data_IF_041853165149
#
_entry.id   IF_041853165149
#
_cell.length_a   1.000
_cell.length_b   1.000
_cell.length_c   1.000
_cell.angle_alpha   90.00
_cell.angle_beta   90.00
_cell.angle_gamma   90.00
#
_symmetry.space_group_name_H-M   'P 1'
#
loop_
_entity.id
_entity.type
_entity.pdbx_description
1 polymer ?
#
# COMPACT_ATOMS: atom_id res chain seq x y z
N UNK A 1 -17.59 -65.68 -4.43
CA UNK A 1 -17.58 -64.46 -5.24
C UNK A 1 -19.43 -64.01 -4.38
N UNK A 2 -19.74 -62.77 -3.86
CA UNK A 2 -20.53 -62.23 -3.27
C UNK A 2 -20.22 -61.69 -1.76
N UNK A 3 -20.25 -60.50 -1.16
CA UNK A 3 -19.89 -60.07 0.16
C UNK A 3 -19.11 -58.72 0.17
N UNK A 4 -19.00 -57.85 -0.91
CA UNK A 4 -18.09 -56.75 -1.41
C UNK A 4 -19.67 -55.44 -1.22
N UNK A 5 -20.07 -55.53 -0.22
CA UNK A 5 -21.53 -54.69 0.39
C UNK A 5 -21.78 -54.04 1.32
N UNK A 6 -20.64 -54.15 2.16
CA UNK A 6 -21.70 -53.87 4.07
C UNK A 6 -20.37 -52.63 4.40
N UNK A 7 -19.24 -52.13 3.46
CA UNK A 7 -17.75 -51.25 4.31
C UNK A 7 -18.87 -50.17 4.22
N UNK A 8 -20.12 -49.57 3.52
CA UNK A 8 -20.45 -48.21 2.93
C UNK A 8 -20.99 -47.75 4.52
N UNK A 9 -21.26 -48.23 6.00
CA UNK A 9 -21.67 -47.50 7.28
C UNK A 9 -20.44 -46.35 7.62
N UNK A 10 -20.88 -45.83 6.67
CA UNK A 10 -21.06 -44.23 7.02
C UNK A 10 -19.85 -43.88 7.47
N UNK A 11 -18.70 -43.58 6.50
CA UNK A 11 -17.74 -42.65 7.26
C UNK A 11 -18.53 -41.43 6.89
N UNK A 12 -18.18 -40.94 8.43
CA UNK A 12 -18.52 -39.29 8.15
C UNK A 12 -17.27 -38.70 8.33
N UNK A 13 -17.11 -37.53 7.53
CA UNK A 13 -16.20 -36.37 8.35
C UNK A 13 -16.45 -35.37 8.59
N UNK A 14 -15.69 -35.37 10.32
CA UNK A 14 -16.09 -34.40 10.92
C UNK A 14 -15.42 -33.22 10.96
N UNK A 15 -15.51 -32.36 10.45
CA UNK A 15 -14.54 -30.90 11.04
C UNK A 15 -13.75 -30.43 9.68
N UNK A 16 -13.87 -30.66 8.91
CA UNK A 16 -13.84 -29.98 7.66
C UNK A 16 -15.03 -28.39 7.72
N UNK A 17 -14.30 -27.56 7.89
CA UNK A 17 -15.64 -26.19 7.57
C UNK A 17 -15.94 -26.32 6.70
N UNK A 18 -17.70 -26.40 6.40
CA UNK A 18 -17.96 -26.30 4.83
C UNK A 18 -17.69 -24.40 4.63
N UNK A 19 -16.50 -24.10 3.63
CA UNK A 19 -16.08 -22.42 2.91
C UNK A 19 -15.31 -22.23 3.88
N UNK A 20 -13.90 -23.16 4.35
CA UNK A 20 -12.92 -22.42 4.76
C UNK A 20 -11.93 -22.33 3.70
N UNK A 21 -11.64 -23.47 3.56
CA UNK A 21 -11.08 -24.16 2.16
C UNK A 21 -11.17 -23.02 0.74
N UNK A 22 -12.45 -23.44 0.05
CA UNK A 22 -12.96 -22.18 -0.63
C UNK A 22 -12.41 -20.69 -0.66
N UNK A 23 -12.66 -20.29 1.16
CA UNK A 23 -12.34 -18.84 1.56
C UNK A 23 -11.12 -18.27 1.65
N UNK A 24 -10.34 -19.44 2.20
CA UNK A 24 -8.48 -19.23 2.00
C UNK A 24 -8.11 -19.44 0.40
N UNK A 25 -8.87 -20.08 -0.39
CA UNK A 25 -8.77 -20.27 -1.69
C UNK A 25 -8.99 -19.05 -2.44
N UNK A 26 -10.17 -18.51 -2.53
CA UNK A 26 -10.29 -16.98 -2.79
C UNK A 26 -9.35 -15.59 -2.33
N UNK A 27 -9.22 -15.82 -0.97
CA UNK A 27 -8.01 -14.56 -0.35
C UNK A 27 -6.84 -14.95 -0.92
N UNK A 28 -6.31 -15.99 -0.77
CA UNK A 28 -4.84 -16.17 -1.50
C UNK A 28 -5.42 -15.91 -3.45
N UNK A 29 -5.56 -16.17 -3.84
CA UNK A 29 -6.28 -15.31 -5.41
C UNK A 29 -6.02 -13.92 -5.06
N UNK A 30 -6.64 -13.57 -4.49
CA UNK A 30 -7.20 -11.90 -4.21
C UNK A 30 -5.84 -11.35 -3.99
N UNK A 31 -5.01 -12.23 -2.99
CA UNK A 31 -3.88 -11.47 -2.31
C UNK A 31 -2.48 -11.54 -3.50
N UNK A 32 -2.48 -12.86 -4.22
CA UNK A 32 -1.71 -12.86 -5.66
C UNK A 32 -2.08 -12.21 -6.36
N UNK A 33 -2.98 -11.81 -6.89
CA UNK A 33 -3.24 -10.93 -7.68
C UNK A 33 -3.18 -9.36 -7.52
N UNK A 34 -3.32 -8.96 -6.12
CA UNK A 34 -2.91 -7.46 -5.37
C UNK A 34 -1.07 -7.53 -5.64
N UNK A 35 -0.56 -8.71 -5.67
CA UNK A 35 1.29 -8.61 -5.29
C UNK A 35 1.42 -8.58 -7.02
N UNK A 36 0.95 -9.25 -8.08
CA UNK A 36 1.00 -9.15 -9.29
C UNK A 36 1.05 -7.65 -9.71
N UNK A 37 -0.30 -7.23 -8.84
CA UNK A 37 -0.85 -6.06 -9.72
C UNK A 37 0.65 -4.67 -9.14
N UNK A 38 0.88 -4.96 -7.38
CA UNK A 38 1.78 -4.23 -6.98
C UNK A 38 3.26 -4.29 -7.83
N UNK A 39 4.02 -5.50 -8.31
CA UNK A 39 4.55 -5.39 -9.38
C UNK A 39 4.70 -4.90 -10.45
N UNK A 40 4.28 -4.92 -11.21
CA UNK A 40 3.76 -4.10 -12.53
C UNK A 40 3.74 -2.71 -12.62
N UNK A 41 3.07 -2.11 -11.12
CA UNK A 41 3.09 -0.60 -10.70
C UNK A 41 4.46 -0.14 -10.13
N UNK A 42 5.49 -1.50 -10.02
CA UNK A 42 6.81 -0.85 -9.68
C UNK A 42 6.71 -0.45 -8.14
N UNK A 43 5.62 -1.25 -7.33
CA UNK A 43 5.67 -1.14 -5.73
C UNK A 43 6.10 -2.13 -4.81
N UNK A 44 7.89 -2.17 -4.39
CA UNK A 44 8.46 -3.16 -4.24
C UNK A 44 7.95 -3.48 -2.94
N UNK A 45 7.83 -2.62 -1.88
CA UNK A 45 7.38 -3.18 -0.29
C UNK A 45 6.31 -3.62 -0.32
N UNK A 46 5.04 -3.20 -1.03
CA UNK A 46 3.58 -3.88 -1.21
C UNK A 46 3.58 -5.05 -1.78
N UNK A 47 4.52 -5.66 -2.91
CA UNK A 47 4.65 -6.80 -3.48
C UNK A 47 5.14 -8.02 -2.40
N UNK A 48 5.99 -7.22 -1.07
CA UNK A 48 6.87 -8.26 -0.48
C UNK A 48 5.97 -8.15 0.36
N UNK A 49 5.00 -7.38 0.85
CA UNK A 49 3.76 -7.74 2.20
C UNK A 49 2.94 -8.52 1.41
N UNK A 50 2.46 -8.37 0.06
CA UNK A 50 1.82 -9.38 -0.81
C UNK A 50 2.34 -10.77 -0.83
N UNK A 51 3.24 -10.69 -1.26
CA UNK A 51 3.79 -12.29 -1.40
C UNK A 51 3.78 -12.94 0.38
N UNK A 52 4.32 -12.24 1.57
CA UNK A 52 4.52 -12.82 2.69
C UNK A 52 3.01 -12.92 3.32
N UNK A 53 1.86 -12.25 2.84
CA UNK A 53 0.36 -12.65 3.31
C UNK A 53 -0.21 -14.19 2.29
N UNK A 54 0.56 -13.73 1.16
CA UNK A 54 0.11 -15.05 0.29
C UNK A 54 0.55 -16.40 0.85
N UNK A 55 1.94 -16.07 1.12
CA UNK A 55 2.76 -17.40 1.55
C UNK A 55 1.97 -18.02 3.20
N UNK A 56 1.46 -17.26 3.95
CA UNK A 56 0.86 -17.42 4.93
C UNK A 56 -0.72 -18.09 5.05
N UNK A 57 -1.60 -17.37 3.98
CA UNK A 57 -2.88 -17.89 3.33
C UNK A 57 -2.78 -19.52 3.06
N UNK A 58 -1.67 -19.48 1.87
CA UNK A 58 -1.48 -20.90 0.74
C UNK A 58 -1.25 -22.03 2.14
N UNK A 59 -0.07 -21.41 3.55
CA UNK A 59 0.15 -22.28 4.37
C UNK A 59 -1.11 -22.74 4.98
N UNK A 60 -2.16 -21.71 5.51
CA UNK A 60 -3.43 -22.06 6.57
C UNK A 60 -4.35 -22.98 4.92
N UNK A 61 -4.53 -22.63 4.08
CA UNK A 61 -5.06 -23.86 2.96
C UNK A 61 -5.10 -24.64 3.47
N UNK A 62 -3.53 -25.46 2.90
CA UNK A 62 -2.42 -26.66 2.95
C UNK A 62 -2.69 -27.06 4.41
N UNK A 63 -3.11 -26.63 5.50
CA UNK A 63 -3.02 -26.75 6.96
C UNK A 63 -4.62 -27.19 6.73
N UNK A 64 -5.67 -26.36 5.93
CA UNK A 64 -6.92 -26.94 6.36
C UNK A 64 -7.56 -28.11 5.28
N UNK A 65 -6.64 -28.29 4.41
CA UNK A 65 -7.06 -29.11 3.68
C UNK A 65 -6.66 -30.57 4.14
N UNK A 66 -5.30 -30.70 4.95
CA UNK A 66 -4.54 -31.86 5.36
C UNK A 66 -5.43 -32.04 6.83
N UNK A 67 -5.70 -30.91 7.71
CA UNK A 67 -6.21 -31.45 9.02
C UNK A 67 -7.70 -31.55 8.97
N UNK A 68 -7.77 -32.97 8.82
CA UNK A 68 -9.15 -33.61 7.95
C UNK A 68 -9.24 -34.96 9.94
N UNK A 69 -10.66 -34.68 10.22
CA UNK A 69 -11.14 -35.78 11.22
C UNK A 69 -12.17 -36.79 10.32
N UNK A 70 -11.76 -37.99 10.38
CA UNK A 70 -13.13 -38.51 9.61
C UNK A 70 -13.05 -39.48 11.12
N UNK A 71 -14.73 -39.74 11.49
CA UNK A 71 -15.35 -41.01 12.22
C UNK A 71 -15.50 -42.14 11.39
N UNK A 72 -15.69 -43.56 11.97
CA UNK A 72 -15.99 -44.79 11.65
C UNK A 72 -16.69 -44.99 12.73
N UNK A 73 -17.39 -46.22 12.41
CA UNK A 73 -17.70 -47.11 13.75
C UNK A 73 -17.03 -47.72 14.50
N UNK A 74 -15.80 -48.08 14.28
CA UNK A 74 -14.44 -48.49 14.98
C UNK A 74 -13.44 -47.79 15.33
N UNK A 75 -13.19 -46.72 14.70
CA UNK A 75 -12.16 -45.59 14.82
C UNK A 75 -12.30 -44.75 14.48
N UNK A 76 -11.23 -43.59 15.07
CA UNK A 76 -11.32 -41.98 14.77
C UNK A 76 -9.94 -41.80 14.11
N UNK A 77 -9.78 -41.12 13.07
CA UNK A 77 -8.97 -41.12 11.79
C UNK A 77 -8.79 -39.65 12.15
N UNK A 78 -7.52 -38.87 12.38
CA UNK A 78 -6.69 -37.76 13.13
C UNK A 78 -5.42 -37.24 11.77
N UNK A 79 -6.06 -36.85 10.99
CA UNK A 79 -5.30 -36.33 9.11
C UNK A 79 -4.33 -35.14 10.31
N UNK A 80 -3.17 -35.19 10.22
CA UNK A 80 -2.01 -34.12 10.56
C UNK A 80 -1.34 -33.60 9.18
N UNK A 81 -1.71 -32.15 9.31
CA UNK A 81 -1.16 -30.68 8.24
C UNK A 81 -0.01 -31.15 8.27
N UNK A 82 1.17 -31.62 9.14
CA UNK A 82 2.39 -31.84 9.16
C UNK A 82 2.92 -33.43 9.56
N UNK A 83 2.74 -34.62 9.17
CA UNK A 83 2.86 -35.64 10.06
C UNK A 83 2.27 -36.51 9.33
N UNK A 84 2.53 -37.85 10.03
CA UNK A 84 1.36 -38.94 10.39
C UNK A 84 0.24 -38.90 10.18
N UNK A 85 -0.94 -39.46 9.60
CA UNK A 85 -2.81 -39.81 10.09
C UNK A 85 -2.39 -40.99 11.11
N UNK A 86 -2.92 -40.33 12.04
CA UNK A 86 -2.72 -41.28 13.53
C UNK A 86 -4.35 -41.89 13.38
N UNK A 87 -4.28 -43.43 13.01
CA UNK A 87 -5.58 -44.25 13.93
C UNK A 87 -5.73 -44.52 15.36
N UNK A 88 -7.01 -44.14 16.00
CA UNK A 88 -7.20 -44.05 16.98
C UNK A 88 -8.59 -45.21 17.19
N UNK A 89 -8.47 -46.02 17.69
CA UNK A 89 -9.99 -46.80 18.29
C UNK A 89 -10.77 -46.37 19.24
N UNK A 90 -12.28 -45.96 19.04
CA UNK A 90 -13.14 -45.32 20.25
C UNK A 90 -12.73 -46.13 21.76
N UNK A 91 -12.29 -46.83 21.83
CA UNK A 91 -12.46 -47.77 22.78
C UNK A 91 -11.40 -46.96 23.92
N UNK A 92 -10.12 -46.64 23.23
CA UNK A 92 -8.42 -46.11 23.86
C UNK A 92 -9.22 -44.57 24.05
N UNK A 93 -10.04 -44.13 23.06
CA UNK A 93 -10.41 -42.26 24.15
C UNK A 93 -11.37 -42.65 25.48
N UNK A 94 -10.96 -41.55 26.13
CA UNK A 94 -11.09 -41.34 27.74
C UNK A 94 -12.65 -40.48 27.81
N UNK A 95 -11.83 -39.29 27.07
CA UNK A 95 -11.98 -37.80 26.92
C UNK A 95 -12.31 -37.14 25.58
N UNK A 96 -13.16 -36.80 25.35
CA UNK A 96 -12.88 -35.83 24.39
C UNK A 96 -13.14 -33.87 24.72
N UNK A 97 -12.18 -33.14 25.21
CA UNK A 97 -12.60 -31.86 25.20
C UNK A 97 -12.71 -30.97 23.80
N UNK A 98 -13.43 -30.13 24.17
CA UNK A 98 -13.39 -29.35 22.94
C UNK A 98 -14.20 -27.88 23.25
N UNK A 99 -12.99 -26.88 23.10
CA UNK A 99 -13.12 -25.65 23.94
C UNK A 99 -12.89 -24.50 22.47
N UNK A 100 -12.63 -23.36 22.92
CA UNK A 100 -12.58 -22.35 22.38
C UNK A 100 -11.16 -22.38 21.64
N UNK A 101 -10.05 -23.02 22.45
CA UNK A 101 -8.45 -23.32 22.10
C UNK A 101 -8.52 -24.15 21.15
N UNK A 102 -9.32 -24.82 20.86
CA UNK A 102 -9.14 -26.11 19.98
C UNK A 102 -10.11 -27.71 20.44
N UNK A 103 -9.46 -28.83 20.36
CA UNK A 103 -10.17 -29.80 21.00
C UNK A 103 -9.25 -30.38 21.19
N UNK A 104 -9.05 -31.75 22.01
CA UNK A 104 -8.12 -32.34 22.68
C UNK A 104 -8.84 -33.85 23.04
N UNK A 105 -8.17 -34.90 22.65
CA UNK A 105 -8.95 -36.21 23.32
C UNK A 105 -7.63 -36.88 24.23
N UNK A 106 -7.87 -37.01 25.21
CA UNK A 106 -7.35 -37.53 26.42
C UNK A 106 -7.10 -38.88 25.92
N UNK A 107 -6.68 -40.08 25.87
CA UNK A 107 -6.85 -41.24 25.66
C UNK A 107 -6.50 -41.89 27.37
N UNK A 108 -6.71 -43.26 27.30
CA UNK A 108 -6.91 -44.38 28.63
C UNK A 108 -5.47 -44.29 28.95
N UNK A 109 -4.47 -44.56 28.19
CA UNK A 109 -3.05 -44.42 28.54
C UNK A 109 -2.34 -43.44 29.23
N UNK A 110 -3.14 -42.18 28.95
CA UNK A 110 -2.60 -40.54 29.60
C UNK A 110 -2.50 -39.87 28.28
N UNK A 111 -2.15 -40.23 27.09
CA UNK A 111 -1.71 -39.49 26.41
C UNK A 111 -2.97 -38.67 25.71
N UNK A 112 -2.20 -37.17 25.27
CA UNK A 112 -3.12 -35.80 24.55
C UNK A 112 -2.96 -35.97 23.40
N UNK A 113 -4.06 -36.44 22.67
CA UNK A 113 -4.10 -36.30 21.44
C UNK A 113 -4.97 -34.79 21.21
N UNK A 114 -3.42 -34.05 20.88
CA UNK A 114 -4.56 -32.57 19.98
C UNK A 114 -5.38 -32.77 18.39
N UNK A 115 -6.48 -33.03 18.71
CA UNK A 115 -7.46 -33.12 17.66
C UNK A 115 -7.09 -31.84 16.71
N UNK A 116 -7.23 -32.05 15.31
CA UNK A 116 -7.44 -30.97 14.30
C UNK A 116 -8.90 -30.90 14.06
N UNK A 117 -8.97 -30.05 15.12
CA UNK A 117 -10.60 -29.45 15.83
C UNK A 117 -10.65 -28.75 14.93
N UNK A 118 -12.27 -28.18 14.55
CA UNK A 118 -12.48 -27.40 13.65
C UNK A 118 -12.36 -25.94 14.33
N UNK A 119 -11.01 -25.98 14.37
CA UNK A 119 -10.51 -24.15 14.87
C UNK A 119 -11.12 -23.15 14.14
N UNK A 120 -11.44 -23.33 12.69
CA UNK A 120 -12.32 -22.34 12.63
C UNK A 120 -13.70 -21.87 12.87
N UNK A 121 -14.38 -22.52 13.57
CA UNK A 121 -15.71 -22.16 14.14
C UNK A 121 -16.10 -21.15 15.19
N UNK A 122 -14.59 -20.99 15.61
CA UNK A 122 -14.97 -19.69 16.57
C UNK A 122 -15.36 -18.27 15.17
N UNK A 123 -15.14 -18.04 14.31
CA UNK A 123 -15.33 -17.39 13.40
C UNK A 123 -16.78 -17.11 12.96
N UNK A 124 -17.71 -18.60 13.13
CA UNK A 124 -18.88 -18.96 12.76
C UNK A 124 -20.11 -18.30 14.00
N UNK A 125 -19.62 -18.20 14.99
CA UNK A 125 -20.41 -18.09 16.20
C UNK A 125 -20.67 -19.54 17.18
N UNK A 126 -21.90 -19.01 17.82
CA UNK A 126 -22.28 -20.09 18.81
C UNK A 126 -23.37 -21.15 18.05
N UNK A 127 -24.16 -20.98 17.08
CA UNK A 127 -24.53 -22.07 16.43
C UNK A 127 -24.02 -23.06 15.87
N UNK A 128 -22.54 -22.61 15.09
CA UNK A 128 -22.28 -23.73 14.18
C UNK A 128 -20.75 -24.51 15.17
N UNK A 129 -20.63 -24.17 16.52
CA UNK A 129 -20.02 -24.47 17.15
C UNK A 129 -20.72 -25.85 17.64
N UNK A 130 -22.31 -25.76 18.06
CA UNK A 130 -23.18 -26.37 18.67
C UNK A 130 -23.57 -27.29 17.66
N UNK A 131 -23.61 -26.98 16.11
CA UNK A 131 -23.40 -28.18 15.19
C UNK A 131 -22.76 -28.88 14.79
N UNK A 132 -21.23 -28.58 15.76
CA UNK A 132 -20.13 -29.50 14.87
C UNK A 132 -20.06 -30.47 16.46
N UNK A 133 -20.27 -29.58 17.81
CA UNK A 133 -20.27 -31.31 18.64
C UNK A 133 -21.47 -31.53 18.42
N UNK A 134 -22.50 -31.35 18.25
CA UNK A 134 -23.49 -32.51 17.88
C UNK A 134 -23.11 -33.44 16.56
N UNK A 135 -22.81 -33.12 15.95
CA UNK A 135 -22.32 -34.27 14.86
C UNK A 135 -21.27 -35.13 15.54
N UNK A 136 -20.17 -34.62 15.76
CA UNK A 136 -19.48 -35.38 17.09
C UNK A 136 -20.04 -36.59 18.14
N UNK A 137 -20.84 -35.96 18.66
CA UNK A 137 -21.45 -36.89 19.83
C UNK A 137 -22.51 -37.67 18.83
N UNK A 138 -23.19 -37.52 17.76
CA UNK A 138 -23.79 -38.37 16.57
C UNK A 138 -22.93 -39.43 15.97
N UNK A 139 -21.24 -39.75 16.37
CA UNK A 139 -20.59 -40.40 15.39
C UNK A 139 -19.65 -41.55 16.74
N UNK A 140 -20.31 -40.83 17.84
CA UNK A 140 -19.80 -41.85 18.69
C UNK A 140 -20.41 -43.23 19.04
N UNK A 141 -19.59 -44.34 18.57
CA UNK A 141 -21.01 -45.50 18.83
C UNK A 141 -21.58 -45.88 20.30
N UNK A 142 -23.11 -46.15 20.15
CA UNK A 142 -23.94 -45.65 21.50
C UNK A 142 -23.84 -47.67 21.37
N UNK A 143 -22.85 -48.13 22.03
CA UNK A 143 -23.08 -49.45 22.72
C UNK A 143 -21.62 -49.41 24.16
N UNK A 144 -22.74 -49.51 25.10
CA UNK A 144 -22.24 -50.43 26.32
C UNK A 144 -20.64 -49.73 27.29
N UNK A 145 -20.78 -49.08 28.36
CA UNK A 145 -19.78 -48.81 29.20
C UNK A 145 -18.36 -49.02 28.98
N UNK A 146 -17.97 -47.86 27.94
CA UNK A 146 -16.60 -47.12 27.59
C UNK A 146 -16.82 -45.67 26.85
N UNK A 147 -17.70 -45.39 26.43
CA UNK A 147 -18.38 -44.34 26.02
C UNK A 147 -17.24 -43.12 26.29
N UNK A 148 -16.57 -42.44 25.65
CA UNK A 148 -15.42 -41.14 26.06
C UNK A 148 -16.81 -40.05 26.28
N UNK A 149 -16.61 -39.36 27.67
CA UNK A 149 -17.36 -38.14 27.80
C UNK A 149 -16.76 -36.86 27.09
N UNK A 150 -18.10 -36.29 26.92
CA UNK A 150 -17.87 -34.78 26.11
C UNK A 150 -17.81 -33.93 27.26
N UNK A 151 -17.32 -32.70 27.54
CA UNK A 151 -17.17 -31.50 28.16
C UNK A 151 -17.43 -30.48 27.00
N UNK A 152 -18.49 -29.51 27.41
CA UNK A 152 -18.37 -28.31 26.58
C UNK A 152 -17.95 -27.32 27.73
N UNK A 153 -17.53 -26.33 27.45
CA UNK A 153 -16.55 -25.15 28.17
C UNK A 153 -17.84 -24.59 28.94
N UNK A 154 -17.47 -23.49 30.04
CA UNK A 154 -18.07 -23.18 31.15
C UNK A 154 -18.51 -22.00 30.22
N UNK A 155 -19.75 -21.85 30.43
CA UNK A 155 -20.97 -20.75 30.20
C UNK A 155 -20.10 -19.11 30.19
N UNK A 156 -19.72 -18.88 29.42
CA UNK A 156 -19.18 -17.45 29.32
C UNK A 156 -17.85 -16.72 28.28
N UNK A 157 -17.42 -18.14 27.59
CA UNK A 157 -16.05 -17.55 27.11
C UNK A 157 -16.29 -17.15 25.51
N UNK A 158 -18.04 -17.02 25.07
CA UNK A 158 -18.26 -16.74 23.46
C UNK A 158 -18.63 -15.05 23.82
N UNK A 159 -17.71 -14.49 23.87
CA UNK A 159 -18.12 -13.13 23.86
C UNK A 159 -17.97 -12.87 22.68
N UNK A 160 -18.82 -12.16 21.26
CA UNK A 160 -18.28 -11.80 20.26
C UNK A 160 -17.29 -10.67 20.11
N UNK A 161 -17.64 -10.02 21.42
CA UNK A 161 -16.85 -8.76 21.57
C UNK A 161 -15.14 -9.41 21.39
N UNK A 162 -14.30 -10.63 21.96
CA UNK A 162 -13.16 -11.08 21.74
C UNK A 162 -12.86 -11.63 20.30
N UNK A 163 -13.50 -12.15 20.06
CA UNK A 163 -13.87 -12.08 18.20
C UNK A 163 -13.32 -11.46 17.26
N UNK A 164 -14.55 -9.95 17.26
CA UNK A 164 -14.09 -8.60 16.89
C UNK A 164 -13.26 -8.01 17.14
N UNK A 165 -12.66 -8.11 18.11
CA UNK A 165 -11.30 -7.66 18.90
C UNK A 165 -10.07 -8.05 18.22
N UNK A 166 -10.17 -9.65 17.94
CA UNK A 166 -9.28 -10.57 17.32
C UNK A 166 -8.90 -9.95 15.56
N UNK A 167 -10.40 -10.16 14.97
CA UNK A 167 -10.74 -9.51 13.95
C UNK A 167 -9.72 -8.06 13.40
N UNK A 168 -10.49 -6.93 14.60
CA UNK A 168 -9.90 -5.50 14.48
C UNK A 168 -8.29 -5.69 14.45
N UNK A 169 -8.00 -6.41 15.64
CA UNK A 169 -6.48 -6.19 15.40
C UNK A 169 -5.50 -6.86 14.48
N UNK A 170 -6.36 -7.52 13.58
CA UNK A 170 -5.45 -7.83 12.30
C UNK A 170 -5.70 -7.21 11.52
N UNK A 171 -6.96 -6.75 11.27
CA UNK A 171 -7.17 -5.51 10.36
C UNK A 171 -6.29 -3.89 10.47
N UNK A 172 -6.37 -3.78 11.73
CA UNK A 172 -5.58 -2.68 11.79
C UNK A 172 -4.12 -3.25 11.12
N UNK A 173 -3.66 -3.90 12.09
CA UNK A 173 -2.16 -4.53 11.27
C UNK A 173 -1.73 -4.38 10.23
N UNK A 174 -3.00 -4.99 9.23
CA UNK A 174 -3.13 -4.63 8.06
C UNK A 174 -2.93 -3.49 6.88
N UNK A 175 -3.48 -2.80 7.75
CA UNK A 175 -4.32 -1.20 7.48
C UNK A 175 -2.62 -0.60 7.94
N UNK A 176 -1.99 -1.29 8.93
CA UNK A 176 -0.24 0.11 9.06
C UNK A 176 0.44 -0.94 8.18
N UNK A 177 0.66 -1.84 8.16
CA UNK A 177 1.45 -2.69 7.34
C UNK A 177 1.16 -1.58 5.46
N UNK A 178 0.26 -1.70 5.18
CA UNK A 178 -0.07 -1.48 3.90
C UNK A 178 0.04 -0.08 3.56
N UNK A 179 -0.17 1.28 4.86
CA UNK A 179 0.31 2.59 4.90
C UNK A 179 1.75 2.62 4.74
N UNK A 180 2.01 1.67 5.88
CA UNK A 180 4.07 1.86 5.34
C UNK A 180 4.15 1.63 4.52
N UNK A 181 3.88 0.29 3.71
CA UNK A 181 4.30 -0.28 2.60
C UNK A 181 4.42 0.94 1.50
N UNK A 182 3.14 1.56 1.01
CA UNK A 182 2.64 2.79 0.58
C UNK A 182 3.43 3.90 0.81
N UNK A 183 4.14 4.45 1.72
CA UNK A 183 4.67 5.33 2.18
C UNK A 183 5.73 4.90 1.92
N UNK A 184 6.81 4.40 1.80
CA UNK A 184 7.97 3.87 1.57
C UNK A 184 7.78 3.41 -0.15
N UNK A 185 6.82 3.18 -1.21
CA UNK A 185 7.14 2.92 -2.22
C UNK A 185 6.75 4.02 -3.28
N UNK A 186 6.26 5.42 -2.33
CA UNK A 186 6.18 6.83 -2.79
C UNK A 186 5.25 6.95 -4.15
N UNK A 187 4.29 6.32 -4.28
CA UNK A 187 3.16 5.79 -5.55
C UNK A 187 2.97 7.01 -5.94
N UNK A 188 2.67 8.48 -5.59
CA UNK A 188 2.77 9.54 -6.00
C UNK A 188 3.52 10.02 -6.63
N UNK A 189 4.57 9.26 -6.32
CA UNK A 189 5.55 10.24 -7.85
C UNK A 189 5.97 9.09 -9.01
N UNK A 190 4.44 8.13 -8.91
CA UNK A 190 4.51 7.07 -10.23
C UNK A 190 3.17 7.77 -11.34
N UNK A 191 3.62 7.64 -12.78
CA UNK A 191 3.06 8.48 -13.96
C UNK A 191 1.38 7.97 -13.62
N UNK A 192 1.46 7.01 -12.85
CA UNK A 192 -0.42 6.38 -13.14
C UNK A 192 -0.99 6.20 -11.88
N UNK A 193 -0.87 7.41 -10.72
CA UNK A 193 -0.99 7.79 -9.64
C UNK A 193 -2.05 8.77 -9.72
N UNK A 194 -3.75 8.88 -9.09
CA UNK A 194 -4.29 10.04 -9.10
C UNK A 194 -3.73 11.16 -8.69
N UNK A 195 -3.73 12.19 -9.84
CA UNK A 195 -2.88 13.56 -9.33
C UNK A 195 -1.20 13.73 -10.29
N UNK A 196 -0.92 12.43 -10.56
CA UNK A 196 0.55 12.22 -11.16
C UNK A 196 1.00 13.33 -11.86
N UNK A 197 0.18 14.68 -12.66
CA UNK A 197 0.53 15.25 -13.59
C UNK A 197 1.50 16.40 -12.27
N UNK A 198 2.11 15.89 -10.84
CA UNK A 198 3.24 16.34 -10.62
C UNK A 198 4.54 16.04 -10.64
N UNK A 199 5.25 17.02 -11.06
CA UNK A 199 6.65 16.89 -11.21
C UNK A 199 7.83 15.94 -9.87
N UNK A 200 8.40 15.31 -10.26
CA UNK A 200 8.82 14.10 -9.46
C UNK A 200 10.19 15.33 -8.85
N UNK A 201 11.14 15.68 -10.18
CA UNK A 201 12.10 16.78 -9.78
C UNK A 201 11.82 18.22 -11.10
N UNK A 202 12.82 18.51 -11.06
CA UNK A 202 12.67 20.01 -11.94
C UNK A 202 13.76 19.62 -12.36
N UNK A 203 13.65 20.27 -13.77
CA UNK A 203 15.63 20.26 -14.46
C UNK A 203 16.49 21.49 -14.12
N UNK A 204 17.65 21.17 -14.28
CA UNK A 204 18.52 21.89 -13.96
C UNK A 204 18.31 23.45 -14.84
N UNK A 205 17.85 24.59 -13.77
CA UNK A 205 17.85 25.96 -14.58
C UNK A 205 18.91 26.09 -15.31
N UNK A 206 19.98 26.00 -14.52
CA UNK A 206 21.29 26.43 -15.47
C UNK A 206 21.67 25.63 -16.65
N UNK A 207 21.57 24.72 -17.33
CA UNK A 207 21.17 23.82 -18.22
C UNK A 207 20.14 24.26 -19.44
N UNK A 208 19.32 24.71 -18.86
CA UNK A 208 18.39 25.18 -19.55
C UNK A 208 18.17 26.98 -19.55
N UNK A 209 18.69 27.74 -18.79
CA UNK A 209 19.10 29.62 -19.20
C UNK A 209 19.97 29.55 -19.87
N UNK A 210 21.04 28.41 -19.77
CA UNK A 210 22.16 28.43 -20.73
C UNK A 210 22.05 28.55 -22.21
N UNK A 211 21.18 26.98 -22.06
CA UNK A 211 20.38 26.77 -23.75
C UNK A 211 19.77 27.83 -24.28
N UNK A 212 18.82 28.19 -23.80
CA UNK A 212 17.59 29.34 -24.24
C UNK A 212 18.50 30.70 -24.87
N UNK A 213 19.46 30.90 -23.41
CA UNK A 213 20.10 32.49 -23.49
C UNK A 213 21.39 32.38 -24.51
N UNK A 214 21.69 30.71 -25.32
CA UNK A 214 22.84 30.88 -26.00
C UNK A 214 23.12 32.20 -27.04
N UNK A 215 23.05 32.56 -27.37
CA UNK A 215 22.84 33.62 -28.60
C UNK A 215 23.12 34.70 -27.52
N UNK A 216 23.09 35.20 -26.77
CA UNK A 216 23.25 36.25 -25.67
C UNK A 216 24.37 35.59 -25.21
N UNK A 217 25.84 36.51 -24.42
CA UNK A 217 26.70 36.19 -24.00
C UNK A 217 26.82 36.64 -22.33
N UNK A 218 26.10 35.40 -22.25
CA UNK A 218 25.83 35.41 -20.76
C UNK A 218 26.91 34.59 -20.23
N UNK A 219 27.07 34.34 -19.23
CA UNK A 219 27.76 34.16 -18.13
C UNK A 219 27.36 33.82 -16.77
N UNK A 220 27.45 32.17 -16.14
CA UNK A 220 27.32 32.23 -14.99
C UNK A 220 27.51 32.98 -13.65
N UNK A 221 26.56 34.28 -13.54
CA UNK A 221 27.03 35.54 -12.61
C UNK A 221 26.32 35.24 -10.84
N UNK A 222 27.20 36.25 -10.25
CA UNK A 222 26.58 36.19 -8.66
C UNK A 222 27.55 35.11 -7.59
N UNK A 223 27.24 33.80 -7.97
CA UNK A 223 28.54 32.80 -7.30
C UNK A 223 29.04 32.35 -8.03
N UNK A 224 30.49 31.61 -7.86
CA UNK A 224 31.20 30.38 -8.88
C UNK A 224 30.15 29.34 -9.68
N UNK A 225 30.81 29.11 -10.45
CA UNK A 225 29.80 28.27 -11.81
C UNK A 225 29.81 26.66 -10.86
N UNK A 226 30.68 26.59 -9.87
CA UNK A 226 30.60 25.70 -8.99
C UNK A 226 29.21 25.84 -7.29
N UNK A 227 29.18 26.46 -7.53
CA UNK A 227 27.71 26.64 -6.50
C UNK A 227 26.38 26.85 -7.46
N UNK A 228 26.22 27.08 -8.31
CA UNK A 228 25.13 26.61 -9.06
C UNK A 228 24.99 25.75 -9.89
N UNK A 229 23.00 25.41 -9.36
CA UNK A 229 22.11 26.05 -9.21
C UNK A 229 22.50 25.74 -7.72
N UNK A 230 21.43 27.06 -7.24
CA UNK A 230 21.50 27.31 -5.67
C UNK A 230 20.35 26.25 -5.13
N UNK A 231 20.40 25.57 -4.53
CA UNK A 231 19.04 24.75 -3.89
C UNK A 231 18.94 25.20 -2.72
N UNK A 232 17.53 25.61 -2.46
CA UNK A 232 17.12 26.03 -0.77
C UNK A 232 15.92 24.81 -0.50
N UNK A 233 15.90 24.62 0.13
CA UNK A 233 14.73 23.81 1.27
C UNK A 233 13.87 24.48 2.15
N UNK A 234 12.84 25.00 2.08
CA UNK A 234 11.92 25.29 2.71
C UNK A 234 10.88 23.95 3.23
N UNK A 235 10.47 24.10 4.25
CA UNK A 235 9.48 23.03 4.65
C UNK A 235 8.23 22.80 4.03
N UNK A 236 7.67 23.69 2.85
CA UNK A 236 6.68 23.84 2.08
C UNK A 236 7.20 23.70 0.84
N UNK A 237 8.59 23.88 0.39
CA UNK A 237 9.03 23.82 -1.08
C UNK A 237 10.30 23.35 -1.44
N UNK A 238 11.09 23.01 -2.39
CA UNK A 238 11.98 22.97 -2.74
C UNK A 238 12.80 23.94 -3.72
N UNK A 239 13.49 25.47 -4.17
CA UNK A 239 13.53 25.74 -4.67
C UNK A 239 14.94 25.55 -5.32
N UNK A 240 15.02 25.31 -6.51
CA UNK A 240 16.37 25.45 -7.64
C UNK A 240 16.33 26.80 -8.59
N UNK A 241 17.63 27.61 -8.25
CA UNK A 241 17.59 28.79 -8.88
C UNK A 241 19.06 29.02 -9.70
N UNK A 242 19.18 29.14 -10.71
CA UNK A 242 19.93 29.87 -11.66
C UNK A 242 20.39 31.03 -11.51
N UNK A 243 21.57 31.85 -11.89
CA UNK A 243 21.65 33.41 -12.08
C UNK A 243 22.52 33.01 -13.05
N UNK A 244 22.36 34.26 -14.05
CA UNK A 244 23.50 34.17 -15.31
C UNK A 244 23.18 35.98 -15.43
N UNK A 245 24.60 36.17 -15.36
CA UNK A 245 25.36 37.42 -15.98
C UNK A 245 25.50 38.07 -17.00
N UNK A 246 24.86 38.91 -17.69
CA UNK A 246 25.12 39.47 -19.42
C UNK A 246 26.06 41.06 -19.03
N UNK A 247 26.56 41.71 -19.42
CA UNK A 247 26.51 43.11 -19.35
C UNK A 247 26.08 44.13 -18.72
N UNK A 248 24.99 44.30 -19.04
CA UNK A 248 23.76 45.01 -18.38
C UNK A 248 22.79 44.34 -17.92
N UNK A 249 22.64 42.98 -17.80
CA UNK A 249 21.67 42.54 -17.15
C UNK A 249 21.89 41.21 -16.84
N UNK A 250 20.78 40.55 -15.56
CA UNK A 250 20.84 39.19 -14.90
C UNK A 250 19.79 38.91 -14.93
N UNK A 251 19.65 37.52 -15.76
CA UNK A 251 18.91 36.44 -15.65
C UNK A 251 18.73 35.84 -14.73
N UNK A 252 17.95 35.57 -14.18
CA UNK A 252 17.06 34.49 -12.82
C UNK A 252 16.46 33.21 -13.62
N UNK A 253 16.65 32.54 -13.46
CA UNK A 253 15.42 31.03 -13.59
C UNK A 253 15.60 30.52 -12.16
N UNK A 254 13.88 30.14 -11.41
CA UNK A 254 13.84 29.64 -10.21
C UNK A 254 12.49 28.38 -10.85
N UNK A 255 13.22 26.98 -9.85
CA UNK A 255 11.87 26.05 -10.44
C UNK A 255 11.59 26.05 -8.57
N UNK A 256 10.52 26.34 -8.12
CA UNK A 256 10.04 25.86 -7.20
C UNK A 256 9.33 25.01 -7.10
N UNK A 257 9.28 23.44 -6.91
CA UNK A 257 8.93 22.61 -6.44
C UNK A 257 8.28 21.76 -5.23
N UNK A 258 6.90 21.84 -5.02
CA UNK A 258 6.28 21.30 -3.83
C UNK A 258 6.34 19.59 -3.85
N UNK A 259 6.79 19.30 -2.85
CA UNK A 259 6.76 17.94 -2.74
C UNK A 259 4.75 17.66 -1.98
N UNK A 260 5.00 16.40 -2.31
CA UNK A 260 3.96 15.55 -1.33
C UNK A 260 4.08 15.81 0.08
N UNK A 261 3.81 16.27 0.96
CA UNK A 261 3.88 16.41 2.41
C UNK A 261 3.38 15.11 3.48
N UNK A 262 2.19 14.43 3.12
CA UNK A 262 1.51 13.69 3.56
C UNK A 262 0.05 14.20 3.41
N UNK A 263 -0.44 12.86 3.84
CA UNK A 263 -2.34 12.89 3.10
C UNK A 263 -3.00 13.97 4.31
N UNK A 264 -2.19 14.38 5.08
CA UNK A 264 -3.02 14.86 6.21
C UNK A 264 -2.70 16.40 5.79
N UNK A 265 -1.91 16.99 4.51
CA UNK A 265 -1.83 18.52 3.90
C UNK A 265 -2.16 18.12 2.57
N UNK A 266 -2.16 19.52 2.28
CA UNK A 266 -3.17 19.71 0.83
C UNK A 266 -1.93 19.24 -0.04
N UNK A 267 -2.88 19.09 -1.58
CA UNK A 267 -1.92 18.25 -2.71
C UNK A 267 -1.12 18.74 -3.30
N UNK A 268 0.04 18.57 -4.03
CA UNK A 268 0.95 19.15 -3.91
C UNK A 268 0.91 20.09 -5.04
N UNK A 269 0.23 19.86 -5.94
CA UNK A 269 -0.40 21.21 -6.92
C UNK A 269 -1.28 22.09 -5.93
N UNK A 270 -2.08 21.82 -5.18
CA UNK A 270 -2.86 23.00 -4.73
C UNK A 270 -2.05 23.53 -3.60
N UNK A 271 -1.10 23.26 -3.29
CA UNK A 271 -0.25 24.20 -2.03
C UNK A 271 0.61 25.13 -3.45
N UNK A 272 1.19 24.52 -4.13
CA UNK A 272 2.27 25.42 -5.42
C UNK A 272 0.86 26.51 -5.75
N UNK A 273 -0.33 26.40 -5.99
CA UNK A 273 -1.75 27.07 -6.53
C UNK A 273 -1.54 27.75 -5.40
N UNK A 274 -1.49 27.57 -4.16
CA UNK A 274 -1.95 28.58 -2.88
C UNK A 274 -0.81 29.71 -2.88
N UNK A 275 0.66 28.79 -3.31
CA UNK A 275 1.69 29.72 -3.20
C UNK A 275 2.05 30.43 -4.04
N UNK A 276 1.34 30.29 -5.57
CA UNK A 276 1.11 31.09 -6.60
C UNK A 276 0.42 32.35 -6.41
N UNK A 277 -1.13 31.98 -5.63
CA UNK A 277 -1.76 32.53 -5.44
C UNK A 277 -2.11 33.83 -4.78
N UNK A 278 -0.89 34.23 -4.04
CA UNK A 278 -1.84 35.09 -2.83
C UNK A 278 -2.01 36.65 -3.28
N UNK A 279 -1.56 37.35 -4.12
CA UNK A 279 -1.62 38.51 -4.90
C UNK A 279 -2.04 39.22 -5.81
N UNK A 280 -2.63 40.59 -6.31
CA UNK A 280 -3.03 41.19 -7.12
C UNK A 280 -1.81 41.34 -7.67
N UNK A 281 -1.22 41.23 -9.04
CA UNK A 281 -0.34 41.73 -9.72
C UNK A 281 -0.71 42.87 -10.48
N UNK A 282 0.07 44.05 -10.75
CA UNK A 282 -0.37 45.42 -11.01
C UNK A 282 -0.17 44.87 -12.80
N UNK A 283 0.48 44.00 -13.51
CA UNK A 283 1.27 43.79 -15.04
C UNK A 283 0.86 42.62 -15.60
N UNK A 284 -1.00 42.26 -15.17
CA UNK A 284 -1.91 41.17 -15.60
C UNK A 284 -0.84 40.02 -16.35
N UNK A 285 -1.47 39.59 -17.20
CA UNK A 285 -0.48 38.27 -18.00
C UNK A 285 0.07 38.53 -19.37
N UNK A 286 1.05 37.65 -19.61
CA UNK A 286 1.76 38.39 -20.71
C UNK A 286 1.41 36.66 -21.64
N UNK A 287 0.95 36.17 -22.78
CA UNK A 287 1.42 35.42 -23.47
C UNK A 287 2.43 35.23 -23.90
N UNK A 288 3.13 33.90 -24.14
CA UNK A 288 3.99 33.51 -24.22
C UNK A 288 3.52 31.94 -24.82
N UNK A 289 3.90 32.00 -26.41
CA UNK A 289 3.89 30.80 -27.16
C UNK A 289 2.49 30.34 -26.72
N UNK A 290 1.21 30.84 -26.82
CA UNK A 290 0.18 30.23 -26.11
C UNK A 290 -0.14 29.89 -24.48
N UNK A 291 0.79 30.29 -23.99
CA UNK A 291 0.75 30.12 -22.40
C UNK A 291 0.63 31.11 -21.66
N UNK A 292 -0.36 31.79 -20.79
CA UNK A 292 -0.52 32.88 -20.04
C UNK A 292 0.52 32.93 -18.90
N UNK A 293 0.98 33.58 -19.26
CA UNK A 293 2.35 34.14 -17.70
C UNK A 293 1.98 35.47 -16.84
N UNK A 294 2.18 35.50 -15.58
CA UNK A 294 1.69 36.38 -15.08
C UNK A 294 3.28 37.27 -15.38
N UNK A 295 2.95 38.45 -15.24
CA UNK A 295 3.98 39.58 -15.28
C UNK A 295 3.46 40.40 -14.92
N UNK A 296 4.75 41.06 -14.13
CA UNK A 296 5.62 42.17 -12.88
C UNK A 296 6.24 42.65 -13.70
N UNK A 297 6.27 44.20 -13.93
CA UNK A 297 7.00 45.07 -14.28
C UNK A 297 7.43 45.85 -13.15
N UNK A 298 9.16 45.74 -12.87
CA UNK A 298 9.80 46.80 -12.34
C UNK A 298 10.37 47.40 -12.94
N UNK A 299 10.81 49.05 -11.94
CA UNK A 299 11.76 49.72 -12.38
C UNK A 299 13.02 49.39 -13.25
N UNK A 300 13.59 48.27 -12.83
CA UNK A 300 15.03 47.55 -13.62
C UNK A 300 14.68 45.76 -14.09
N UNK A 301 13.39 45.47 -14.37
CA UNK A 301 13.09 44.52 -14.61
C UNK A 301 12.14 44.05 -15.28
N UNK A 302 12.09 42.53 -15.56
CA UNK A 302 10.42 42.06 -16.13
C UNK A 302 10.87 40.80 -15.04
N UNK A 303 9.39 40.14 -14.10
CA UNK A 303 9.60 39.01 -13.82
C UNK A 303 8.42 38.68 -14.00
N UNK A 304 8.45 37.37 -15.44
CA UNK A 304 7.31 36.36 -15.12
C UNK A 304 7.01 35.18 -14.43
N UNK A 305 6.00 34.76 -14.50
CA UNK A 305 5.84 33.53 -13.38
C UNK A 305 4.44 32.71 -14.12
N UNK A 306 5.16 30.97 -13.82
CA UNK A 306 3.90 30.30 -14.14
C UNK A 306 4.12 29.32 -13.38
N UNK A 307 2.85 28.62 -13.39
CA UNK A 307 2.35 27.00 -12.37
C UNK A 307 2.08 26.03 -13.48
N UNK A 308 2.69 25.25 -13.10
CA UNK A 308 2.84 23.82 -13.65
C UNK A 308 2.74 22.72 -12.64
N UNK A 309 1.14 22.52 -12.62
CA UNK A 309 1.18 21.39 -11.54
C UNK A 309 1.81 22.05 -10.51
N UNK A 310 2.43 21.33 -9.52
CA UNK A 310 3.25 21.28 -8.38
C UNK A 310 4.10 22.11 -8.40
N UNK A 311 4.72 22.44 -9.73
CA UNK A 311 6.17 23.69 -9.87
C UNK A 311 5.59 25.17 -10.02
N UNK A 312 6.03 26.05 -9.48
CA UNK A 312 6.13 27.52 -10.05
C UNK A 312 7.38 27.85 -10.21
N UNK A 313 7.18 28.24 -11.77
CA UNK A 313 8.67 28.67 -12.41
C UNK A 313 8.47 30.30 -12.42
N UNK A 314 9.73 30.83 -12.02
CA UNK A 314 9.84 32.22 -11.94
C UNK A 314 11.40 32.58 -13.19
N UNK A 315 10.73 33.24 -13.74
CA UNK A 315 12.08 34.31 -14.53
C UNK A 315 12.16 35.66 -14.49
N UNK A 316 13.27 35.80 -14.39
CA UNK A 316 13.39 37.42 -13.41
C UNK A 316 14.47 38.01 -14.42
N UNK A 317 14.37 39.13 -15.62
CA UNK A 317 15.31 39.82 -16.38
C UNK A 317 15.43 41.25 -15.54
N UNK A 318 16.81 41.73 -14.98
CA UNK A 318 16.91 42.70 -13.72
C UNK A 318 18.16 43.28 -15.03
N UNK A 319 17.82 44.85 -15.37
CA UNK A 319 18.35 46.01 -16.37
C UNK A 319 18.78 46.58 -15.57
N UNK A 320 20.78 46.96 -15.70
CA UNK A 320 21.12 48.25 -14.85
C UNK A 320 21.68 48.96 -16.46
N UNK A 321 21.23 48.66 -17.24
CA UNK A 321 21.48 49.52 -18.36
C UNK A 321 20.98 51.20 -18.47
N UNK A 322 22.19 52.21 -18.97
CA UNK A 322 21.87 53.02 -18.27
C UNK A 322 20.80 54.04 -18.68
N UNK A 323 19.89 53.64 -19.97
CA UNK A 323 19.17 53.65 -20.75
C UNK A 323 17.65 53.46 -20.38
N UNK A 324 17.69 52.55 -19.01
CA UNK A 324 16.10 51.94 -18.61
C UNK A 324 16.53 50.74 -19.28
N UNK A 325 15.33 50.02 -19.79
CA UNK A 325 15.29 48.54 -19.62
C UNK A 325 15.20 48.51 -21.23
N UNK A 326 15.66 47.47 -22.03
CA UNK A 326 15.92 47.47 -23.27
C UNK A 326 14.69 47.01 -24.38
N UNK A 327 14.43 47.51 -25.57
CA UNK A 327 13.20 47.16 -26.15
C UNK A 327 12.75 45.36 -26.49
N UNK A 328 13.98 44.72 -26.23
CA UNK A 328 14.06 43.45 -26.39
C UNK A 328 14.00 42.42 -24.86
N UNK A 329 14.29 43.49 -23.86
CA UNK A 329 14.01 42.63 -22.69
C UNK A 329 12.65 41.70 -22.50
N UNK A 330 11.26 41.93 -22.56
CA UNK A 330 10.57 41.47 -22.75
C UNK A 330 10.60 40.14 -23.79
N UNK A 331 11.40 39.85 -24.84
CA UNK A 331 11.77 38.73 -26.02
C UNK A 331 12.66 38.01 -25.24
N UNK A 332 13.31 38.78 -24.30
CA UNK A 332 14.62 37.68 -24.17
C UNK A 332 14.33 36.66 -23.07
N UNK A 333 13.22 37.46 -22.23
CA UNK A 333 12.56 36.85 -21.10
C UNK A 333 11.51 35.93 -21.24
N UNK A 334 10.90 35.90 -22.35
CA UNK A 334 9.87 35.36 -23.14
C UNK A 334 10.75 33.88 -23.68
N UNK A 335 11.23 33.88 -23.73
CA UNK A 335 12.47 33.28 -24.68
C UNK A 335 12.79 32.06 -23.64
N UNK A 336 13.15 32.75 -22.27
CA UNK A 336 13.43 31.86 -21.42
C UNK A 336 12.66 31.37 -20.51
N UNK A 337 11.22 31.42 -20.66
CA UNK A 337 10.26 31.07 -19.83
C UNK A 337 9.12 30.17 -20.82
N UNK A 338 9.27 30.61 -22.28
CA UNK A 338 9.08 29.24 -23.39
C UNK A 338 10.22 28.26 -22.77
N UNK A 339 11.04 28.08 -22.94
CA UNK A 339 12.12 27.01 -23.08
C UNK A 339 11.56 26.34 -21.52
N UNK A 340 11.94 27.40 -20.14
CA UNK A 340 11.77 26.67 -18.77
C UNK A 340 10.58 25.54 -18.97
N UNK A 341 9.55 26.02 -19.45
CA UNK A 341 8.22 25.40 -19.52
C UNK A 341 7.98 24.23 -19.83
N UNK A 342 8.76 24.34 -21.72
CA UNK A 342 9.29 23.55 -22.36
C UNK A 342 10.44 22.11 -21.70
N UNK A 343 11.25 22.55 -20.76
CA UNK A 343 12.21 21.57 -20.22
C UNK A 343 10.94 20.87 -19.41
N UNK A 344 10.21 21.48 -18.47
CA UNK A 344 9.18 20.65 -17.72
C UNK A 344 8.27 19.39 -18.29
N UNK A 345 8.37 19.09 -19.77
CA UNK A 345 7.34 18.22 -20.51
C UNK A 345 8.01 17.50 -20.93
N UNK A 346 9.46 17.13 -20.73
CA UNK A 346 10.21 16.04 -21.51
C UNK A 346 10.12 14.58 -20.95
#
# INVERSE_FOLDING_TARGET
MAGQGDEDLTRRAIGAVRGAVPGYAVLLALLVAGTVLAHREGLAWLRLCGAALSLLALWRLVWHARARLTASGALLRVGAALGEARAVPWHHIRLITVDASGSEALLRDGERLRLPAPRGHLAQGPGAFEAAVARLRAAIPEAESGAPALSTPPAGAWTGRRLLMRWAVVLVAVAVAAGWSLRSDHPWDAPWWPGSATVASVPDPCAVAEESLAGLDVVRGGLPAAEQPTVTEAEEFRSVRCELAHDEARFTLVYRLHPWRGSAEAAPADAAGESFGWTPYAGGGLDVEGTTWRREDTPGGIELSHRRSNVVITVARQSWAPDGQPADAVAEASLLAADALSALDG
#
